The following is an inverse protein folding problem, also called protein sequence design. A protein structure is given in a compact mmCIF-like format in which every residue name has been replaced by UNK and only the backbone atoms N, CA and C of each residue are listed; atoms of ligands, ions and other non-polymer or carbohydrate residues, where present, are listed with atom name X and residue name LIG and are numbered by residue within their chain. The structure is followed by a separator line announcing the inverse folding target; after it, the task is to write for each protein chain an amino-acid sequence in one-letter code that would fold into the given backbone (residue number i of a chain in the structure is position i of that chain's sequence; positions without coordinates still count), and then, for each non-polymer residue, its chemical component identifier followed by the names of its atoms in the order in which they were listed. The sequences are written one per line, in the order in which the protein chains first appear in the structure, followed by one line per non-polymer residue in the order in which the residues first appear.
data_IF_175757076946
#
_entry.id   IF_175757076946
#
_cell.length_a   1.000
_cell.length_b   1.000
_cell.length_c   1.000
_cell.angle_alpha   90.00
_cell.angle_beta   90.00
_cell.angle_gamma   90.00
#
_symmetry.space_group_name_H-M   'P 1'
#
loop_
_entity.id
_entity.type
_entity.pdbx_description
1 polymer ?
#
# COMPACT_ATOMS: atom_id res chain seq x y z
N UNK A 1 7.06 -7.47 -14.33
CA UNK A 1 7.43 -5.80 -14.69
C UNK A 1 7.87 -5.23 -13.26
N UNK A 2 8.89 -4.02 -13.31
CA UNK A 2 9.11 -3.08 -12.64
C UNK A 2 8.48 -1.77 -13.20
N UNK A 3 7.85 -1.12 -11.81
CA UNK A 3 7.17 0.11 -12.17
C UNK A 3 8.00 1.18 -11.94
N UNK A 4 8.73 2.38 -12.85
CA UNK A 4 9.19 3.14 -11.98
C UNK A 4 8.33 4.44 -12.08
N UNK A 5 8.33 5.01 -10.84
CA UNK A 5 7.69 6.50 -11.00
C UNK A 5 8.19 7.03 -10.31
N UNK A 6 8.23 8.79 -10.85
CA UNK A 6 8.65 10.13 -10.18
C UNK A 6 8.03 10.23 -8.71
N UNK A 7 9.57 10.58 -8.23
CA UNK A 7 9.56 10.97 -6.51
C UNK A 7 8.57 11.92 -6.16
N UNK A 8 7.72 12.96 -7.23
CA UNK A 8 6.77 13.79 -6.79
C UNK A 8 5.55 12.90 -6.47
N UNK A 9 5.46 12.06 -7.67
CA UNK A 9 4.21 10.85 -7.86
C UNK A 9 4.40 9.92 -6.43
N UNK A 10 5.59 9.43 -6.26
CA UNK A 10 5.88 8.69 -4.71
C UNK A 10 5.64 9.55 -3.30
N UNK A 11 5.30 10.72 -3.52
CA UNK A 11 4.99 11.48 -2.38
C UNK A 11 3.57 11.99 -2.18
N UNK A 12 3.11 11.77 -3.52
CA UNK A 12 1.51 11.81 -3.48
C UNK A 12 0.85 11.01 -3.50
N UNK A 13 -0.30 10.35 -1.92
CA UNK A 13 -0.45 9.13 -1.87
C UNK A 13 -1.48 8.64 -2.32
N UNK A 14 -2.29 9.78 -3.29
CA UNK A 14 -3.75 9.68 -3.82
C UNK A 14 -3.20 9.30 -5.53
N UNK A 15 -2.15 9.59 -5.96
CA UNK A 15 -1.58 9.64 -7.22
C UNK A 15 -1.03 8.29 -7.11
N UNK A 16 -0.39 8.04 -6.05
CA UNK A 16 0.49 6.73 -6.01
C UNK A 16 -0.76 5.78 -5.93
N UNK A 17 -1.35 5.58 -5.26
CA UNK A 17 -2.44 4.94 -4.83
C UNK A 17 -3.61 4.42 -6.09
N UNK A 18 -3.87 5.80 -7.19
CA UNK A 18 -4.10 5.28 -8.44
C UNK A 18 -3.31 4.57 -9.70
N UNK A 19 -1.88 4.09 -9.30
CA UNK A 19 -1.06 4.27 -10.05
C UNK A 19 -0.59 2.46 -9.60
N UNK A 20 -1.20 2.18 -8.43
CA UNK A 20 -1.19 0.78 -8.08
C UNK A 20 -2.48 -0.05 -8.31
N UNK A 21 -3.76 0.99 -8.37
CA UNK A 21 -4.72 0.39 -9.21
C UNK A 21 -4.52 -0.06 -10.46
N UNK A 22 -4.24 0.76 -11.36
CA UNK A 22 -3.94 0.87 -13.05
C UNK A 22 -3.75 0.10 -13.26
N UNK A 23 -2.08 -0.23 -12.55
CA UNK A 23 -0.82 -1.16 -13.38
C UNK A 23 -1.30 -2.86 -12.04
N UNK A 24 -2.25 -2.69 -11.10
CA UNK A 24 -2.80 -3.88 -11.05
C UNK A 24 -1.75 -4.45 -9.91
N UNK A 25 -0.78 -3.85 -9.11
CA UNK A 25 0.76 -4.07 -8.64
C UNK A 25 0.10 -5.49 -7.38
N UNK A 26 1.24 -6.22 -7.50
CA UNK A 26 1.14 -7.44 -6.71
C UNK A 26 1.74 -7.16 -5.41
N UNK A 27 3.29 -6.62 -5.32
CA UNK A 27 4.18 -6.95 -5.10
C UNK A 27 4.49 -5.22 -4.52
N UNK A 28 4.58 -4.63 -3.35
CA UNK A 28 4.91 -3.44 -2.87
C UNK A 28 5.66 -3.75 -1.81
N UNK A 29 7.17 -2.72 -1.82
CA UNK A 29 7.70 -2.31 -0.77
C UNK A 29 8.12 -1.50 -0.38
N UNK A 30 7.70 -0.70 1.41
CA UNK A 30 7.49 0.78 1.61
C UNK A 30 8.02 0.87 2.58
N UNK A 31 8.33 1.82 3.44
CA UNK A 31 8.24 1.69 5.11
C UNK A 31 6.83 1.89 5.69
N UNK A 32 6.93 1.42 6.96
CA UNK A 32 5.84 1.52 7.46
C UNK A 32 4.93 3.03 7.75
N UNK A 33 5.35 4.19 7.63
CA UNK A 33 5.16 5.21 7.64
C UNK A 33 4.90 5.56 6.41
N UNK A 34 4.88 5.22 5.13
CA UNK A 34 4.08 5.46 3.46
C UNK A 34 2.88 4.61 3.70
N UNK A 35 3.21 3.25 4.19
CA UNK A 35 1.90 2.69 3.91
C UNK A 35 1.10 3.13 5.25
N UNK A 36 1.12 3.28 6.25
CA UNK A 36 0.22 3.89 7.32
C UNK A 36 0.02 5.19 6.18
N UNK A 37 0.07 5.77 5.96
CA UNK A 37 -0.52 6.90 5.04
C UNK A 37 -1.43 6.27 3.94
N UNK A 38 -0.89 5.75 2.94
CA UNK A 38 -1.95 4.60 2.17
C UNK A 38 -3.33 3.70 2.55
N UNK A 39 -3.23 3.38 3.62
CA UNK A 39 -3.89 2.26 4.46
C UNK A 39 -4.71 3.70 4.10
N UNK A 40 -5.03 4.85 4.90
CA UNK A 40 -5.46 5.77 5.14
C UNK A 40 -6.05 6.32 4.09
N UNK A 41 -5.46 6.65 2.80
CA UNK A 41 -6.34 6.93 1.94
C UNK A 41 -7.19 5.97 1.26
N UNK A 42 -5.96 4.90 1.32
CA UNK A 42 -7.41 3.94 0.63
C UNK A 42 -8.85 3.44 1.37
N UNK A 43 -8.81 3.83 2.93
CA UNK A 43 -9.85 3.92 3.44
C UNK A 43 -11.04 4.83 3.23
N UNK A 44 -10.90 5.81 2.75
CA UNK A 44 -11.72 6.51 1.96
C UNK A 44 -12.49 5.86 0.92
N UNK A 45 -12.37 5.07 -0.07
CA UNK A 45 -12.73 4.42 -0.69
C UNK A 45 -13.57 3.28 -0.38
N UNK A 46 -14.83 2.71 -0.67
CA UNK A 46 -15.56 2.08 -0.43
C UNK A 46 -15.49 0.63 -1.22
N UNK A 47 -14.74 0.67 -2.12
CA UNK A 47 -14.11 -0.32 -3.20
C UNK A 47 -12.82 -1.08 -2.97
N UNK A 48 -12.59 -2.05 -3.01
CA UNK A 48 -11.01 -2.58 -2.35
C UNK A 48 -10.43 -3.25 -4.06
N UNK A 49 -9.68 -2.29 -4.82
CA UNK A 49 -9.66 -2.41 -6.22
C UNK A 49 -8.32 -2.91 -6.04
N UNK A 50 -7.14 -3.02 -5.19
CA UNK A 50 -5.96 -3.47 -5.16
C UNK A 50 -5.55 -4.60 -5.29
N UNK A 51 -4.70 -5.03 -6.00
CA UNK A 51 -4.06 -6.54 -6.72
C UNK A 51 -3.16 -7.07 -5.47
N UNK A 52 -2.95 -6.12 -4.14
CA UNK A 52 -1.66 -6.52 -3.63
C UNK A 52 -1.90 -7.81 -2.86
N UNK A 53 -0.56 -8.80 -3.53
CA UNK A 53 -0.35 -9.86 -3.00
C UNK A 53 0.51 -9.92 -1.47
N UNK A 54 1.62 -9.04 -1.76
CA UNK A 54 2.79 -9.02 -0.69
C UNK A 54 2.75 -7.62 -0.15
N UNK A 55 2.82 -6.69 0.84
CA UNK A 55 3.56 -5.43 1.26
C UNK A 55 4.51 -6.14 2.05
N UNK A 56 5.76 -5.44 1.79
CA UNK A 56 7.25 -5.80 2.12
C UNK A 56 7.31 -4.51 2.98
N UNK A 57 7.68 -4.44 4.55
CA UNK A 57 8.83 -3.21 5.31
C UNK A 57 9.58 -3.39 5.35
N UNK A 58 10.17 -2.22 5.27
CA UNK A 58 11.49 -1.81 5.84
C UNK A 58 12.07 -0.47 6.20
N UNK A 59 13.11 -0.69 7.20
CA UNK A 59 13.67 0.94 7.45
C UNK A 59 13.41 1.43 8.61
N UNK A 60 12.04 0.78 9.10
CA UNK A 60 11.32 1.20 10.07
C UNK A 60 10.84 0.71 11.12
N UNK A 61 10.40 0.96 12.37
CA UNK A 61 9.92 0.06 13.22
C UNK A 61 8.30 -0.20 12.78
N UNK A 62 7.90 -1.62 12.91
CA UNK A 62 6.70 -1.93 12.55
C UNK A 62 5.56 -1.88 13.70
N UNK A 63 4.31 -0.97 13.51
CA UNK A 63 3.55 -1.13 14.47
C UNK A 63 2.01 -1.72 14.07
N UNK A 64 2.28 -2.88 14.93
CA UNK A 64 1.54 -4.48 14.63
C UNK A 64 -0.44 -4.25 13.84
N UNK A 65 -0.18 -3.56 15.69
CA UNK A 65 -2.03 -2.49 16.07
C UNK A 65 -2.72 -2.04 14.69
N UNK A 66 -1.54 -1.50 13.44
CA UNK A 66 -2.06 -0.76 12.28
C UNK A 66 -2.75 -1.64 11.78
N UNK A 67 -2.10 -2.66 11.45
CA UNK A 67 -2.09 -3.49 10.03
C UNK A 67 -3.19 -4.30 10.15
N UNK A 68 -4.06 -4.46 11.49
CA UNK A 68 -5.30 -5.37 11.64
C UNK A 68 -6.30 -4.92 11.08
N UNK A 69 -6.74 -3.56 10.45
CA UNK A 69 -7.66 -3.01 9.64
C UNK A 69 -6.96 -3.00 7.75
N UNK A 70 -5.96 -3.00 7.66
CA UNK A 70 -5.48 -3.49 6.11
C UNK A 70 -6.14 -5.21 5.92
N UNK A 71 -5.83 -6.29 6.92
CA UNK A 71 -5.80 -7.32 7.02
C UNK A 71 -7.73 -7.78 7.19
N UNK A 72 -8.09 -7.46 7.69
CA UNK A 72 -9.12 -7.46 7.59
C UNK A 72 -10.09 -6.56 6.12
N UNK A 73 -9.65 -5.93 5.46
CA UNK A 73 -9.89 -5.38 4.37
C UNK A 73 -9.50 -6.18 3.31
N UNK A 74 -8.11 -5.91 2.87
CA UNK A 74 -7.69 -7.14 2.37
C UNK A 74 -6.74 -8.54 3.03
N UNK A 75 -7.79 -9.53 3.10
CA UNK A 75 -7.29 -10.35 4.32
C UNK A 75 -6.11 -11.78 3.19
N UNK A 76 -6.20 -11.70 2.01
CA UNK A 76 -5.06 -12.44 1.51
C UNK A 76 -4.19 -11.81 1.52
N UNK A 77 -3.57 -10.60 1.26
CA UNK A 77 -2.35 -9.79 1.29
C UNK A 77 -1.27 -10.26 2.63
N UNK A 78 -0.53 -10.43 2.08
CA UNK A 78 0.76 -10.90 3.28
C UNK A 78 1.44 -9.72 3.78
N UNK A 79 1.40 -9.30 4.78
CA UNK A 79 2.64 -8.67 5.34
C UNK A 79 3.71 -8.87 5.69
N UNK A 80 4.84 -8.60 5.46
CA UNK A 80 6.36 -9.15 5.58
C UNK A 80 7.14 -8.15 6.44
#
# INVERSE_FOLDING_TARGET
TLIIIPKAVARDTRQYLDILKAWQVTVLNQTPSAFYSLMNEESLSHQCDLSLRYVIFGGEALAPGRLKQWKQRYPHTRLI
#
